data_IF_631797799799
#
_entry.id   IF_631797799799
#
_cell.length_a   1.000
_cell.length_b   1.000
_cell.length_c   1.000
_cell.angle_alpha   90.00
_cell.angle_beta   90.00
_cell.angle_gamma   90.00
#
_symmetry.space_group_name_H-M   'P 1'
#
loop_
_entity.id
_entity.type
_entity.pdbx_description
1 polymer ?
#
# COMPACT_ATOMS: atom_id res chain seq x y z
N UNK A 1 -26.11 -18.62 9.80
CA UNK A 1 -26.60 -17.72 11.08
C UNK A 1 -25.06 -16.80 10.96
N UNK A 2 -25.50 -15.53 10.39
CA UNK A 2 -24.82 -14.50 10.70
C UNK A 2 -24.31 -14.12 12.00
N UNK A 3 -23.03 -14.49 12.37
CA UNK A 3 -22.12 -14.21 13.49
C UNK A 3 -22.20 -12.73 13.59
N UNK A 4 -22.03 -12.28 14.36
CA UNK A 4 -21.94 -11.21 14.91
C UNK A 4 -20.92 -10.53 15.75
N UNK A 5 -20.23 -9.47 16.36
CA UNK A 5 -19.34 -9.11 17.75
C UNK A 5 -20.48 -9.22 18.95
N UNK A 6 -20.01 -9.70 19.98
CA UNK A 6 -20.63 -9.31 21.17
C UNK A 6 -20.41 -7.23 21.61
N UNK A 7 -21.35 -7.17 22.69
CA UNK A 7 -20.98 -5.96 23.25
C UNK A 7 -19.55 -5.91 23.36
N UNK A 8 -18.81 -6.66 24.29
CA UNK A 8 -17.17 -6.53 25.13
C UNK A 8 -16.22 -6.80 23.41
N UNK A 9 -16.64 -7.27 22.52
CA UNK A 9 -15.83 -7.25 21.52
C UNK A 9 -16.10 -6.28 20.73
N UNK A 10 -17.37 -5.63 20.74
CA UNK A 10 -17.76 -4.44 19.69
C UNK A 10 -16.47 -3.42 20.33
N UNK A 11 -16.28 -3.23 21.98
CA UNK A 11 -15.65 -2.41 23.16
C UNK A 11 -14.17 -2.77 22.88
N UNK A 12 -13.65 -3.95 22.82
CA UNK A 12 -12.06 -4.14 22.24
C UNK A 12 -11.81 -3.44 21.31
N UNK A 13 -12.74 -4.29 19.97
CA UNK A 13 -12.37 -3.60 18.52
C UNK A 13 -12.14 -1.75 18.98
N UNK A 14 -12.84 -1.21 19.42
CA UNK A 14 -12.75 0.30 20.03
C UNK A 14 -11.58 0.64 20.33
N UNK A 15 -11.69 0.18 21.51
CA UNK A 15 -10.41 0.42 22.89
C UNK A 15 -9.03 0.32 22.07
N UNK A 16 -8.59 -1.15 21.43
CA UNK A 16 -7.65 -1.30 20.47
C UNK A 16 -7.40 -0.42 19.50
N UNK A 17 -8.33 -0.38 18.47
CA UNK A 17 -7.93 0.99 17.32
C UNK A 17 -7.86 2.47 18.10
N UNK A 18 -8.70 2.71 18.82
CA UNK A 18 -8.24 3.76 19.63
C UNK A 18 -6.48 4.15 19.57
N UNK A 19 -5.89 2.91 20.29
CA UNK A 19 -4.34 3.24 20.18
C UNK A 19 -3.58 2.73 19.03
N UNK A 20 -4.00 2.02 18.25
CA UNK A 20 -3.52 1.34 17.19
C UNK A 20 -3.42 2.20 15.97
N UNK A 21 -4.86 3.34 15.64
CA UNK A 21 -5.01 4.02 14.65
C UNK A 21 -5.79 5.27 15.74
N UNK A 22 -5.12 6.17 16.28
CA UNK A 22 -6.15 7.58 16.43
C UNK A 22 -6.27 8.36 15.89
N UNK A 23 -7.11 9.04 16.62
CA UNK A 23 -7.67 10.00 15.74
C UNK A 23 -7.03 11.35 15.02
N UNK A 24 -7.21 11.62 13.92
CA UNK A 24 -6.49 12.44 13.27
C UNK A 24 -7.26 14.07 12.39
N UNK A 25 -6.34 14.52 11.73
CA UNK A 25 -7.37 15.62 11.00
C UNK A 25 -8.26 15.16 10.20
N UNK A 26 -7.69 14.05 9.40
CA UNK A 26 -8.47 12.94 8.32
C UNK A 26 -8.78 11.97 8.96
N UNK A 27 -8.48 11.14 9.91
CA UNK A 27 -8.80 9.98 10.08
C UNK A 27 -10.28 10.08 11.24
N UNK A 28 -10.78 9.84 11.39
CA UNK A 28 -11.97 10.32 12.22
C UNK A 28 -11.68 9.06 13.35
N UNK A 29 -12.51 9.33 14.88
CA UNK A 29 -12.16 8.61 15.90
C UNK A 29 -12.91 7.44 15.89
N UNK A 30 -12.24 6.29 16.57
CA UNK A 30 -12.86 4.98 16.08
C UNK A 30 -14.12 5.01 17.02
N UNK A 31 -15.47 4.46 16.53
CA UNK A 31 -16.56 4.25 16.90
C UNK A 31 -17.37 2.95 16.52
N UNK A 32 -18.66 3.04 16.83
CA UNK A 32 -19.51 1.74 16.35
C UNK A 32 -19.56 1.55 14.79
N UNK A 33 -19.58 3.01 14.28
CA UNK A 33 -19.61 2.88 12.62
C UNK A 33 -18.30 1.84 12.19
N UNK A 34 -17.19 2.58 12.67
CA UNK A 34 -15.91 1.45 12.04
C UNK A 34 -16.23 0.30 12.63
N UNK A 35 -16.66 -0.13 13.43
CA UNK A 35 -16.83 -1.80 14.38
C UNK A 35 -17.94 -2.76 13.34
N UNK A 36 -18.61 -1.33 12.74
CA UNK A 36 -19.39 -2.38 11.82
C UNK A 36 -18.97 -2.71 9.75
N UNK A 37 -18.17 -1.68 9.85
CA UNK A 37 -17.13 -1.78 8.57
C UNK A 37 -16.11 -2.79 8.65
N UNK A 38 -15.38 -3.09 9.90
CA UNK A 38 -14.63 -4.19 10.28
C UNK A 38 -15.00 -5.39 10.27
N UNK A 39 -16.20 -5.05 10.98
CA UNK A 39 -17.32 -6.70 10.41
C UNK A 39 -16.98 -7.10 9.42
N UNK A 40 -18.19 -6.22 8.14
CA UNK A 40 -18.63 -6.38 7.24
C UNK A 40 -17.13 -6.70 6.31
N UNK A 41 -16.10 -6.53 6.40
CA UNK A 41 -14.84 -6.49 5.50
C UNK A 41 -14.22 -7.72 5.76
N UNK A 42 -14.13 -8.08 7.19
CA UNK A 42 -13.78 -9.35 7.48
C UNK A 42 -14.77 -10.62 7.35
N UNK A 43 -15.71 -10.70 7.09
CA UNK A 43 -16.73 -11.52 6.84
C UNK A 43 -17.00 -11.36 5.25
N UNK A 44 -16.88 -10.91 4.86
CA UNK A 44 -16.36 -10.64 3.16
C UNK A 44 -15.24 -11.48 2.62
N UNK A 45 -14.33 -11.63 3.66
CA UNK A 45 -13.07 -12.87 3.34
C UNK A 45 -13.44 -14.03 2.93
N UNK A 46 -14.59 -14.61 3.53
CA UNK A 46 -15.09 -15.99 3.44
C UNK A 46 -15.62 -16.42 4.89
N UNK A 47 -16.70 -17.87 4.42
CA UNK A 47 -17.12 -18.34 6.01
C UNK A 47 -15.93 -18.66 7.01
N UNK A 48 -16.35 -18.41 8.10
CA UNK A 48 -15.72 -18.38 9.05
C UNK A 48 -14.34 -17.65 9.57
N UNK A 49 -14.39 -16.63 8.68
CA UNK A 49 -12.68 -15.50 9.21
C UNK A 49 -13.58 -14.53 10.20
N UNK A 50 -14.40 -14.22 10.46
CA UNK A 50 -15.36 -13.85 11.72
C UNK A 50 -14.77 -14.20 12.68
N UNK A 51 -15.56 -15.82 12.91
CA UNK A 51 -15.14 -16.54 14.21
C UNK A 51 -13.43 -16.41 14.60
N UNK A 52 -12.69 -16.74 13.24
CA UNK A 52 -11.32 -16.57 13.41
C UNK A 52 -10.79 -15.49 14.16
N UNK A 53 -11.78 -14.08 13.82
CA UNK A 53 -10.81 -12.67 14.30
C UNK A 53 -11.34 -12.68 15.52
N UNK A 54 -12.66 -12.75 15.57
CA UNK A 54 -12.82 -13.15 17.68
C UNK A 54 -11.68 -13.80 18.05
N UNK A 55 -11.56 -14.42 17.91
CA UNK A 55 -10.48 -15.71 18.37
C UNK A 55 -9.24 -14.75 18.35
N UNK A 56 -8.43 -14.32 17.55
CA UNK A 56 -7.13 -13.17 17.28
C UNK A 56 -7.39 -12.09 18.43
N UNK A 57 -8.63 -11.10 18.70
CA UNK A 57 -9.28 -10.10 19.32
C UNK A 57 -8.88 -11.07 20.95
N UNK A 58 -8.97 -11.97 21.05
CA UNK A 58 -9.47 -12.56 22.59
C UNK A 58 -7.82 -12.65 22.74
N UNK A 59 -7.26 -13.72 22.01
CA UNK A 59 -5.89 -13.80 22.09
C UNK A 59 -5.18 -12.76 22.10
N UNK A 60 -5.41 -10.99 21.32
CA UNK A 60 -4.57 -10.57 21.63
C UNK A 60 -4.90 -9.76 22.63
N UNK A 61 -6.28 -9.81 23.30
CA UNK A 61 -6.53 -8.72 24.46
C UNK A 61 -5.50 -10.09 25.78
N UNK A 62 -5.39 -11.34 25.65
CA UNK A 62 -5.06 -11.97 26.88
C UNK A 62 -3.37 -11.63 26.84
N UNK A 63 -2.77 -11.61 25.92
CA UNK A 63 -1.32 -11.48 25.26
C UNK A 63 -0.89 -10.48 26.46
N UNK A 64 -1.76 -9.88 26.94
CA UNK A 64 -0.56 -8.42 27.65
C UNK A 64 -0.99 -9.03 29.30
N UNK A 65 -1.41 -10.13 29.66
CA UNK A 65 -1.71 -10.51 30.79
C UNK A 65 -0.03 -10.85 31.43
N UNK A 66 0.79 -11.90 30.86
CA UNK A 66 2.33 -11.56 30.98
C UNK A 66 2.69 -10.43 31.40
N UNK A 67 2.94 -9.09 30.67
CA UNK A 67 3.70 -8.12 30.78
C UNK A 67 2.48 -6.77 31.35
N UNK A 68 1.37 -7.09 32.02
CA UNK A 68 0.92 -6.18 32.92
C UNK A 68 0.09 -6.88 33.90
N UNK A 69 -0.38 -7.93 34.36
CA UNK A 69 -0.89 -9.00 34.94
C UNK A 69 -2.33 -8.42 34.53
N UNK A 70 -2.77 -7.91 33.66
CA UNK A 70 -4.16 -7.54 33.05
C UNK A 70 -4.40 -7.69 31.40
N UNK A 71 -5.83 -7.75 31.11
CA UNK A 71 -6.00 -7.52 29.69
C UNK A 71 -5.58 -6.24 28.98
N UNK A 72 -5.31 -6.62 27.91
CA UNK A 72 -4.87 -5.57 27.12
C UNK A 72 -6.52 -3.97 26.82
N UNK A 73 -7.68 -4.66 27.42
CA UNK A 73 -8.37 -3.38 26.98
C UNK A 73 -8.98 -2.85 28.29
N UNK A 74 -8.47 -4.07 29.34
CA UNK A 74 -8.93 -2.90 30.98
C UNK A 74 -7.84 -2.21 31.15
N UNK A 75 -6.70 -2.19 30.60
CA UNK A 75 -5.87 -0.90 30.84
C UNK A 75 -6.19 0.14 30.34
N UNK A 76 -5.44 1.45 30.70
CA UNK A 76 -5.70 2.83 31.10
C UNK A 76 -5.19 3.06 29.31
N UNK A 77 -5.40 3.95 28.73
CA UNK A 77 -5.12 4.09 27.20
C UNK A 77 -3.36 4.33 26.95
N UNK A 78 -2.91 4.71 27.91
CA UNK A 78 -1.33 4.94 27.72
C UNK A 78 -0.64 3.93 27.74
N UNK A 79 -0.95 3.19 29.08
CA UNK A 79 -0.62 1.95 29.10
C UNK A 79 -0.79 0.39 27.97
N UNK A 80 -2.19 0.83 27.19
CA UNK A 80 -2.57 -0.39 26.74
C UNK A 80 -1.51 0.10 24.86
N UNK A 81 -1.49 1.44 24.86
CA UNK A 81 -0.64 2.12 24.04
C UNK A 81 0.76 1.33 23.86
N UNK A 82 1.29 1.42 25.15
CA UNK A 82 2.97 0.82 25.08
C UNK A 82 2.62 -0.40 25.18
N UNK A 83 1.80 -1.40 25.56
CA UNK A 83 1.84 -2.41 25.68
C UNK A 83 1.32 -3.10 24.00
N UNK A 84 0.69 -2.48 23.57
CA UNK A 84 0.32 -3.01 22.19
C UNK A 84 1.58 -2.68 21.16
N UNK A 85 2.08 -1.53 21.48
CA UNK A 85 3.80 -1.37 20.89
C UNK A 85 4.34 -2.49 21.02
N UNK A 86 5.00 -2.67 22.70
CA UNK A 86 5.05 -3.91 22.85
C UNK A 86 5.30 -5.31 22.24
N UNK A 87 3.91 -5.88 22.01
CA UNK A 87 3.31 -6.75 21.64
C UNK A 87 3.61 -6.62 20.47
N UNK A 88 3.64 -5.62 19.18
CA UNK A 88 3.84 -5.15 17.85
C UNK A 88 5.35 -5.35 17.80
N UNK A 89 6.08 -5.24 18.47
CA UNK A 89 7.51 -5.15 17.96
C UNK A 89 8.22 -7.06 18.32
N UNK A 90 7.37 -7.48 19.35
CA UNK A 90 7.92 -9.12 19.58
C UNK A 90 7.59 -10.02 18.47
N UNK A 91 8.11 -10.79 18.41
CA UNK A 91 8.32 -11.78 17.22
C UNK A 91 7.40 -12.92 16.73
N UNK A 92 6.66 -13.25 18.66
CA UNK A 92 5.77 -14.44 18.71
C UNK A 92 4.73 -13.94 18.49
N UNK A 93 5.06 -12.26 18.72
CA UNK A 93 3.18 -11.27 18.90
C UNK A 93 2.93 -10.94 17.56
N UNK A 94 4.02 -10.35 16.91
CA UNK A 94 3.90 -9.84 15.85
C UNK A 94 2.73 -9.52 15.06
N UNK A 95 2.66 -11.10 14.15
CA UNK A 95 1.21 -11.33 13.41
C UNK A 95 0.17 -11.24 14.00
N UNK A 96 -0.10 -11.53 15.20
CA UNK A 96 -1.36 -11.38 15.84
C UNK A 96 -1.57 -9.91 15.68
N UNK A 97 -1.06 -9.24 15.89
CA UNK A 97 -1.47 -7.57 16.45
C UNK A 97 -1.58 -6.56 14.88
N UNK A 98 -0.53 -7.49 14.15
CA UNK A 98 -1.37 -7.51 12.92
C UNK A 98 -2.46 -7.63 12.52
N UNK A 99 -2.84 -9.25 12.95
CA UNK A 99 -3.60 -9.83 12.23
C UNK A 99 -5.50 -9.00 13.11
N UNK A 100 -4.98 -8.44 13.76
CA UNK A 100 -6.06 -7.66 14.56
C UNK A 100 -6.16 -6.50 13.95
N UNK A 101 -4.72 -5.59 13.94
CA UNK A 101 -4.97 -4.20 13.61
C UNK A 101 -5.30 -4.01 12.07
N UNK A 102 -4.92 -4.90 11.25
CA UNK A 102 -5.10 -4.66 9.79
C UNK A 102 -6.48 -4.29 9.20
N UNK A 103 -7.80 -4.67 9.29
CA UNK A 103 -8.27 -4.60 9.02
C UNK A 103 -9.31 -3.01 9.89
N UNK A 104 -9.32 -2.91 10.69
CA UNK A 104 -9.06 -1.50 11.52
C UNK A 104 -8.53 -0.32 10.66
N UNK A 105 -7.17 -0.79 10.52
CA UNK A 105 -6.56 0.29 9.16
C UNK A 105 -6.79 0.95 8.12
N UNK A 106 -7.73 -0.57 7.43
CA UNK A 106 -8.10 -0.49 6.20
C UNK A 106 -9.28 0.13 6.11
N UNK A 107 -10.20 -0.23 7.25
CA UNK A 107 -11.49 0.87 6.87
C UNK A 107 -10.95 1.80 7.24
N UNK A 108 -10.20 2.61 8.42
CA UNK A 108 -10.21 3.95 8.74
C UNK A 108 -9.20 4.38 7.16
N UNK A 109 -8.46 3.54 6.61
CA UNK A 109 -7.44 4.66 5.57
C UNK A 109 -8.78 4.50 4.21
N UNK A 110 -10.05 3.61 4.41
CA UNK A 110 -10.92 3.86 3.18
C UNK A 110 -11.99 5.15 3.58
N UNK A 111 -11.61 6.27 3.73
CA UNK A 111 -12.75 7.36 4.48
C UNK A 111 -12.60 8.18 3.07
N UNK A 112 -13.55 8.65 2.24
CA UNK A 112 -13.78 9.44 1.29
C UNK A 112 -12.94 11.06 1.96
N UNK A 113 -12.45 11.31 3.00
CA UNK A 113 -12.00 12.60 3.54
C UNK A 113 -10.17 12.20 3.23
N UNK A 114 -9.74 11.32 3.45
CA UNK A 114 -8.55 10.91 3.39
C UNK A 114 -8.54 10.70 2.18
N UNK A 115 -9.17 10.08 1.21
CA UNK A 115 -9.33 9.84 -0.19
C UNK A 115 -9.10 11.23 -0.79
N UNK A 116 -9.66 12.40 -0.76
CA UNK A 116 -10.05 13.66 -1.21
C UNK A 116 -9.04 14.30 -1.06
N UNK A 117 -8.00 14.16 -0.19
CA UNK A 117 -7.00 14.78 0.52
C UNK A 117 -5.85 14.29 -0.09
N UNK A 118 -5.95 13.30 0.01
CA UNK A 118 -4.64 12.27 -0.70
C UNK A 118 -4.66 12.69 -2.51
N UNK A 119 -5.86 12.76 -2.70
CA UNK A 119 -5.76 12.61 -4.52
C UNK A 119 -5.62 11.51 -5.01
N UNK A 120 -6.05 10.72 -4.90
CA UNK A 120 -5.66 9.31 -4.94
C UNK A 120 -7.23 8.83 -5.39
N UNK A 121 -7.30 8.38 -6.33
CA UNK A 121 -8.46 6.82 -6.87
C UNK A 121 -7.79 5.91 -6.16
N UNK A 122 -8.43 5.19 -4.86
CA UNK A 122 -7.62 3.76 -4.09
C UNK A 122 -8.62 2.78 -4.94
N UNK A 123 -9.04 2.87 -5.84
CA UNK A 123 -10.31 1.89 -6.71
C UNK A 123 -8.51 1.90 -8.14
N UNK A 124 -7.71 2.42 -8.04
CA UNK A 124 -6.90 2.28 -8.75
C UNK A 124 -5.66 1.56 -8.58
N UNK A 125 -5.03 0.60 -8.58
CA UNK A 125 -3.78 0.73 -8.83
C UNK A 125 -2.88 1.51 -9.65
N UNK A 126 -2.24 2.60 -8.74
CA UNK A 126 -0.96 3.52 -9.00
C UNK A 126 0.16 2.69 -9.83
N UNK A 127 0.14 2.40 -10.84
CA UNK A 127 1.00 1.83 -11.51
C UNK A 127 1.69 2.76 -12.07
N UNK A 128 2.73 3.57 -11.19
CA UNK A 128 3.56 4.69 -10.88
C UNK A 128 4.73 4.02 -12.40
N UNK A 129 4.81 4.46 -13.75
CA UNK A 129 5.32 4.23 -14.93
C UNK A 129 6.25 4.86 -14.49
N UNK A 130 7.87 4.25 -13.87
CA UNK A 130 8.95 4.94 -13.86
C UNK A 130 9.32 5.43 -15.33
N UNK A 131 9.42 7.22 -15.32
CA UNK A 131 9.98 7.58 -16.45
C UNK A 131 11.55 7.35 -16.02
N UNK A 132 12.09 6.22 -17.12
CA UNK A 132 13.33 6.11 -17.22
C UNK A 132 14.21 7.33 -18.01
N UNK A 133 15.12 8.07 -17.69
CA UNK A 133 15.86 8.64 -18.40
C UNK A 133 15.96 8.74 -19.59
N UNK A 134 16.63 7.40 -20.58
CA UNK A 134 16.56 7.04 -21.53
C UNK A 134 15.13 7.47 -22.54
N UNK A 135 13.78 7.80 -21.81
CA UNK A 135 12.64 7.85 -22.69
C UNK A 135 12.84 9.36 -23.33
N UNK A 136 13.29 10.17 -22.65
CA UNK A 136 13.40 11.44 -22.77
C UNK A 136 14.46 11.52 -24.22
N UNK A 137 15.26 10.25 -24.71
CA UNK A 137 16.21 10.39 -26.01
C UNK A 137 14.97 9.89 -27.14
N UNK A 138 14.33 9.44 -27.01
CA UNK A 138 13.61 8.93 -27.72
C UNK A 138 12.20 9.98 -28.49
N UNK A 139 12.34 10.24 -29.79
CA UNK A 139 11.36 11.26 -30.19
C UNK A 139 10.34 10.35 -31.27
N UNK A 140 9.23 10.50 -31.26
CA UNK A 140 8.00 9.93 -32.68
C UNK A 140 7.66 10.85 -33.42
N UNK A 141 8.85 10.43 -34.13
CA UNK A 141 8.66 11.12 -35.55
C UNK A 141 7.55 11.62 -36.46
N UNK A 142 6.39 10.36 -35.72
CA UNK A 142 5.10 10.99 -36.42
C UNK A 142 4.46 12.00 -35.78
N UNK A 143 5.20 12.28 -34.77
CA UNK A 143 4.54 13.49 -34.39
C UNK A 143 4.72 15.07 -34.29
N UNK A 144 6.07 14.79 -35.15
CA UNK A 144 6.55 16.01 -35.36
C UNK A 144 5.64 17.11 -36.55
N UNK A 145 5.81 18.22 -36.36
CA UNK A 145 4.77 19.20 -37.06
C UNK A 145 5.92 20.16 -37.84
N UNK A 146 7.05 19.65 -37.99
CA UNK A 146 8.20 20.29 -38.22
C UNK A 146 9.56 19.95 -38.51
N UNK A 147 10.55 19.95 -39.38
CA UNK A 147 11.58 19.50 -39.81
C UNK A 147 12.51 19.74 -38.51
N UNK A 148 13.50 18.51 -37.95
CA UNK A 148 14.14 18.43 -37.15
C UNK A 148 15.72 18.44 -37.43
N UNK A 149 16.12 19.14 -36.94
CA UNK A 149 18.19 19.03 -37.10
C UNK A 149 18.73 18.50 -35.95
N UNK A 150 19.21 16.93 -36.02
CA UNK A 150 19.91 16.75 -35.04
C UNK A 150 21.71 16.33 -35.45
N UNK A 151 22.18 17.40 -34.93
CA UNK A 151 23.82 16.87 -35.35
C UNK A 151 23.98 15.67 -34.70
N UNK A 152 25.11 15.01 -35.27
CA UNK A 152 25.45 13.27 -35.18
C UNK A 152 26.95 13.11 -35.61
N UNK A 153 27.46 11.71 -35.03
CA UNK A 153 28.80 11.79 -35.94
C UNK A 153 28.07 10.84 -37.08
N UNK A 154 27.04 9.74 -36.19
CA UNK A 154 26.48 8.32 -36.99
C UNK A 154 24.93 8.14 -37.10
N UNK A 155 24.54 8.38 -37.95
CA UNK A 155 22.86 8.03 -38.09
C UNK A 155 23.03 6.06 -38.70
N UNK A 156 22.52 5.43 -38.20
CA UNK A 156 22.26 3.60 -38.09
C UNK A 156 20.36 4.23 -38.35
N UNK A 157 20.53 3.32 -39.51
CA UNK A 157 18.16 3.32 -39.96
C UNK A 157 18.26 1.68 -39.42
N UNK A 158 17.33 1.53 -38.68
CA UNK A 158 16.89 0.38 -38.20
C UNK A 158 17.50 -0.26 -36.74
N UNK A 159 16.88 -0.40 -35.63
CA UNK A 159 16.85 -0.85 -34.97
C UNK A 159 16.73 -2.10 -34.54
N UNK A 160 16.77 -3.22 -35.68
CA UNK A 160 16.77 -4.62 -34.92
C UNK A 160 18.17 -5.50 -35.06
N UNK A 161 18.28 -6.82 -35.02
CA UNK A 161 19.14 -7.18 -34.77
C UNK A 161 20.49 -6.86 -34.97
N UNK A 162 21.06 -6.36 -36.21
CA UNK A 162 22.40 -5.65 -36.44
C UNK A 162 22.61 -4.10 -36.01
N UNK A 163 21.18 -3.31 -36.09
CA UNK A 163 21.47 -1.38 -35.71
C UNK A 163 21.19 -1.57 -34.32
N UNK A 164 20.80 -2.01 -33.03
CA UNK A 164 21.07 -1.55 -31.90
C UNK A 164 22.01 -2.36 -31.56
N UNK A 165 23.00 -3.41 -31.53
CA UNK A 165 24.02 -3.45 -31.17
C UNK A 165 25.41 -2.43 -31.47
N UNK A 166 25.18 -2.56 -32.83
CA UNK A 166 26.00 -1.40 -33.37
C UNK A 166 25.83 -0.12 -33.08
N UNK A 167 24.83 0.25 -32.81
CA UNK A 167 24.42 1.51 -32.06
C UNK A 167 25.23 2.00 -30.54
N UNK A 168 25.26 0.73 -30.16
CA UNK A 168 25.91 0.71 -28.58
C UNK A 168 27.46 0.47 -28.48
N UNK A 169 27.61 -0.68 -29.55
CA UNK A 169 29.12 -0.24 -29.51
C UNK A 169 29.97 0.92 -29.93
N UNK A 170 29.03 1.70 -30.84
CA UNK A 170 29.66 3.41 -31.13
C UNK A 170 29.67 4.24 -30.19
N UNK A 171 28.33 4.35 -29.26
CA UNK A 171 27.81 5.07 -28.24
C UNK A 171 29.27 4.60 -26.80
N UNK A 172 29.59 3.50 -26.80
CA UNK A 172 30.15 2.95 -25.60
C UNK A 172 31.71 3.41 -26.33
N UNK A 173 32.22 3.68 -27.47
CA UNK A 173 33.55 4.61 -27.79
C UNK A 173 33.28 6.15 -27.91
N UNK A 174 32.28 6.32 -27.13
CA UNK A 174 32.13 7.97 -27.16
C UNK A 174 31.53 8.62 -28.67
N UNK A 175 30.94 7.87 -29.44
CA UNK A 175 30.45 8.67 -30.70
C UNK A 175 29.01 8.86 -30.20
N UNK A 176 28.53 10.21 -30.97
CA UNK A 176 26.82 10.39 -31.07
C UNK A 176 26.62 9.77 -31.86
N UNK A 177 25.53 9.06 -31.36
CA UNK A 177 25.10 8.13 -32.07
C UNK A 177 23.18 8.87 -32.47
N UNK A 178 22.85 8.98 -33.86
CA UNK A 178 21.26 8.74 -33.70
C UNK A 178 21.06 7.66 -34.71
N UNK A 179 19.89 6.87 -34.27
CA UNK A 179 18.77 5.78 -34.74
C UNK A 179 17.62 6.10 -35.26
N UNK A 180 17.24 5.46 -36.28
CA UNK A 180 15.82 5.71 -37.11
C UNK A 180 15.33 4.49 -37.33
N UNK A 181 14.24 4.63 -36.80
CA UNK A 181 13.17 3.56 -36.74
C UNK A 181 12.16 3.43 -37.68
N UNK A 182 11.39 2.48 -38.28
CA UNK A 182 10.14 2.63 -39.22
C UNK A 182 8.97 2.50 -38.07
N UNK A 183 9.12 1.27 -37.57
CA UNK A 183 8.19 0.97 -36.17
C UNK A 183 8.68 2.02 -35.35
N UNK A 184 7.21 1.74 -34.20
CA UNK A 184 6.64 2.16 -33.63
C UNK A 184 8.08 1.35 -31.73
N UNK A 185 7.96 2.54 -30.65
CA UNK A 185 9.09 1.68 -30.02
C UNK A 185 7.70 1.38 -28.81
N UNK A 186 7.99 -0.15 -27.87
CA UNK A 186 7.43 -1.11 -27.44
C UNK A 186 7.92 -1.43 -26.39
N UNK A 187 7.30 -1.17 -25.19
CA UNK A 187 7.54 -1.32 -23.91
C UNK A 187 6.41 -2.36 -22.44
#
# INVERSE_FOLDING_TARGET
MSISLTPDERFAVVAIAQVATPAGALVPTPDGAMVDAVVRLVDGLGAGTLSGYRKLLSALDAAAIPLTGSRLTSLPEEARARTLERLASGEATFWLVRGVTAPMKIVQARTAKLEDALGVDQHRLAVSREHHRWEERIIDARTLTHDEVIETEVVIVGTGAGGGPMAKALAERGHAVVMLEEGGHFT
#
